data_IF_188183648243
#
_entry.id   IF_188183648243
#
_cell.length_a   1.000
_cell.length_b   1.000
_cell.length_c   1.000
_cell.angle_alpha   90.00
_cell.angle_beta   90.00
_cell.angle_gamma   90.00
#
_symmetry.space_group_name_H-M   'P 1'
#
loop_
_entity.id
_entity.type
_entity.pdbx_description
1 polymer ?
#
# COMPACT_ATOMS: atom_id res chain seq x y z
N UNK A 1 39.39 15.12 2.31
CA UNK A 1 38.07 14.71 2.74
C UNK A 1 37.53 14.21 4.09
N UNK A 2 36.65 14.78 4.82
CA UNK A 2 36.63 14.53 6.01
C UNK A 2 35.21 13.29 5.77
N UNK A 3 35.88 12.30 6.64
CA UNK A 3 35.40 10.96 6.74
C UNK A 3 34.50 10.74 8.17
N UNK A 4 32.59 10.60 7.31
CA UNK A 4 31.95 10.69 8.47
C UNK A 4 31.27 9.08 8.63
N UNK A 5 31.39 8.33 9.66
CA UNK A 5 30.77 7.49 10.10
C UNK A 5 29.41 7.22 10.70
N UNK A 6 28.34 6.29 9.98
CA UNK A 6 27.57 6.38 10.48
C UNK A 6 27.20 4.97 11.06
N UNK A 7 26.82 4.68 12.40
CA UNK A 7 26.43 4.10 13.39
C UNK A 7 25.23 3.88 13.47
N UNK A 8 24.51 2.48 12.90
CA UNK A 8 23.65 2.42 13.14
C UNK A 8 23.48 1.32 14.19
N UNK A 9 21.94 1.80 14.95
CA UNK A 9 21.56 0.63 16.02
C UNK A 9 21.10 -0.33 15.49
N UNK A 10 21.52 -1.79 16.32
CA UNK A 10 21.06 -3.48 15.64
C UNK A 10 19.24 -3.22 14.95
N UNK A 11 18.90 -2.59 15.95
CA UNK A 11 17.27 -2.00 16.02
C UNK A 11 16.90 -1.55 14.24
N UNK A 12 17.62 -1.01 13.65
CA UNK A 12 17.76 -0.85 12.41
C UNK A 12 17.29 -1.52 11.42
N UNK A 13 17.44 -2.60 11.60
CA UNK A 13 17.45 -3.82 11.07
C UNK A 13 15.93 -4.31 10.66
N UNK A 14 14.94 -3.53 11.74
CA UNK A 14 13.59 -3.65 11.80
C UNK A 14 13.10 -2.86 10.64
N UNK A 15 13.80 -1.53 10.31
CA UNK A 15 13.24 -0.45 9.74
C UNK A 15 13.68 -1.02 8.40
N UNK A 16 14.61 -1.49 8.18
CA UNK A 16 14.92 -2.48 6.75
C UNK A 16 13.52 -3.66 6.23
N UNK A 17 13.59 -4.50 7.30
CA UNK A 17 12.84 -5.45 7.15
C UNK A 17 11.13 -4.66 7.48
N UNK A 18 10.73 -3.72 7.47
CA UNK A 18 9.37 -3.10 7.63
C UNK A 18 9.50 -2.16 5.80
N UNK A 19 10.02 -1.85 5.58
CA UNK A 19 10.54 -1.40 4.12
C UNK A 19 10.45 -2.33 3.02
N UNK A 20 11.23 -3.90 3.13
CA UNK A 20 11.22 -4.92 2.45
C UNK A 20 9.55 -5.57 2.07
N UNK A 21 8.79 -5.60 3.92
CA UNK A 21 7.34 -5.79 3.57
C UNK A 21 6.61 -5.14 3.19
N UNK A 22 6.62 -3.48 2.39
CA UNK A 22 6.38 -3.15 1.65
C UNK A 22 6.45 -3.74 0.56
N UNK A 23 7.49 -3.87 -0.41
CA UNK A 23 7.77 -4.40 -1.65
C UNK A 23 6.69 -5.72 -1.91
N UNK A 24 6.93 -6.51 -0.74
CA UNK A 24 6.32 -7.96 -0.48
C UNK A 24 4.70 -7.33 -0.64
N UNK A 25 3.61 -6.53 -0.29
CA UNK A 25 2.84 -6.19 -0.42
C UNK A 25 2.37 -5.58 -1.68
N UNK A 26 3.18 -4.51 -1.78
CA UNK A 26 3.20 -4.21 -3.83
C UNK A 26 3.14 -5.49 -4.86
N UNK A 27 3.92 -7.00 -4.69
CA UNK A 27 4.01 -7.73 -5.55
C UNK A 27 3.03 -8.44 -5.42
N UNK A 28 2.84 -8.65 -4.52
CA UNK A 28 1.04 -9.22 -3.65
C UNK A 28 0.33 -8.67 -4.48
N UNK A 29 -0.22 -7.53 -4.23
CA UNK A 29 -1.09 -6.45 -5.14
C UNK A 29 -1.01 -6.52 -6.66
N UNK A 30 -0.10 -6.38 -7.28
CA UNK A 30 0.32 -6.57 -8.69
C UNK A 30 -0.25 -8.19 -8.84
N UNK A 31 0.38 -9.48 -8.54
CA UNK A 31 -0.37 -10.38 -8.73
C UNK A 31 -1.92 -10.81 -8.55
N UNK A 32 -2.76 -9.93 -7.39
CA UNK A 32 -3.95 -10.03 -7.60
C UNK A 32 -4.56 -9.41 -8.71
N UNK A 33 -3.72 -8.30 -8.77
CA UNK A 33 -4.79 -7.14 -10.01
C UNK A 33 -4.37 -8.40 -11.03
N UNK A 34 -3.32 -9.17 -11.78
CA UNK A 34 -3.44 -10.33 -12.62
C UNK A 34 -4.01 -10.93 -12.90
N UNK A 35 -3.95 -11.84 -11.86
CA UNK A 35 -5.49 -12.92 -11.49
C UNK A 35 -6.71 -12.47 -11.61
N UNK A 36 -7.14 -10.81 -11.06
CA UNK A 36 -8.72 -10.58 -11.73
C UNK A 36 -8.80 -10.19 -12.60
N UNK A 37 -7.62 -9.80 -13.50
CA UNK A 37 -7.47 -9.25 -15.08
C UNK A 37 -8.06 -10.44 -15.91
N UNK A 38 -7.25 -11.65 -15.68
CA UNK A 38 -7.29 -13.05 -16.01
C UNK A 38 -8.83 -13.45 -16.04
N UNK A 39 -9.68 -13.69 -14.81
CA UNK A 39 -11.14 -13.68 -14.29
C UNK A 39 -11.64 -12.93 -15.37
N UNK A 40 -11.56 -11.49 -15.24
CA UNK A 40 -12.07 -10.55 -16.07
C UNK A 40 -12.19 -10.85 -17.38
N UNK A 41 -11.69 -11.39 -18.27
CA UNK A 41 -10.46 -11.55 -19.63
C UNK A 41 -10.25 -10.09 -20.17
N UNK A 42 -10.17 -8.92 -19.77
CA UNK A 42 -9.79 -7.44 -20.00
C UNK A 42 -8.35 -7.89 -20.89
N UNK A 43 -8.22 -7.47 -21.86
CA UNK A 43 -6.90 -7.68 -22.53
C UNK A 43 -5.64 -6.88 -22.22
N UNK A 44 -4.54 -7.12 -22.78
CA UNK A 44 -3.99 -5.35 -22.80
C UNK A 44 -3.91 -4.76 -24.07
N UNK A 45 -3.56 -3.36 -23.98
CA UNK A 45 -3.37 -2.72 -23.11
C UNK A 45 -3.85 -2.05 -21.92
N UNK A 46 -5.73 -2.58 -22.13
CA UNK A 46 -6.61 -1.89 -21.21
C UNK A 46 -6.52 -1.57 -19.66
N UNK A 47 -6.15 -0.70 -18.80
CA UNK A 47 -6.01 -0.18 -17.23
C UNK A 47 -6.86 -0.98 -16.80
N UNK A 48 -8.44 -0.99 -17.24
CA UNK A 48 -9.73 -0.85 -16.69
C UNK A 48 -10.53 -1.55 -17.08
N UNK A 49 -11.59 -2.25 -16.62
CA UNK A 49 -12.56 -2.61 -17.81
C UNK A 49 -13.44 -1.09 -17.85
N UNK A 50 -14.02 -0.95 -18.88
CA UNK A 50 -15.16 0.72 -19.50
C UNK A 50 -16.17 0.26 -18.61
N UNK A 51 -17.08 1.59 -18.30
CA UNK A 51 -18.41 1.33 -17.78
C UNK A 51 -19.11 0.91 -18.64
N UNK A 52 -19.22 1.02 -19.78
CA UNK A 52 -20.22 0.23 -20.79
C UNK A 52 -19.93 -1.55 -20.78
N UNK A 53 -19.17 -1.72 -20.44
CA UNK A 53 -18.34 -3.39 -20.68
C UNK A 53 -19.06 -3.93 -19.03
N UNK A 54 -19.19 -2.80 -18.19
CA UNK A 54 -20.21 -3.21 -16.82
C UNK A 54 -20.96 -3.57 -16.93
N UNK A 55 -21.36 -2.01 -17.50
CA UNK A 55 -23.62 -1.94 -17.48
C UNK A 55 -23.82 -2.55 -18.71
N UNK A 56 -23.15 -3.52 -20.07
CA UNK A 56 -23.21 -4.39 -20.79
C UNK A 56 -23.40 -5.62 -20.16
N UNK A 57 -22.88 -5.89 -18.92
CA UNK A 57 -22.91 -7.57 -18.54
C UNK A 57 -23.73 -8.20 -18.41
N UNK A 58 -23.27 -9.58 -19.20
CA UNK A 58 -24.70 -10.31 -19.89
C UNK A 58 -25.24 -11.22 -18.80
N UNK A 59 -24.26 -11.22 -17.29
CA UNK A 59 -24.51 -11.50 -15.67
C UNK A 59 -24.08 -11.16 -14.50
N UNK A 60 -24.60 -11.34 -13.50
CA UNK A 60 -24.11 -10.41 -12.18
C UNK A 60 -22.71 -11.24 -12.43
N UNK A 61 -22.20 -12.36 -12.66
CA UNK A 61 -21.55 -12.89 -12.80
C UNK A 61 -19.75 -12.44 -13.26
N UNK A 62 -20.45 -12.09 -14.69
CA UNK A 62 -19.64 -11.32 -15.56
C UNK A 62 -19.37 -10.26 -15.36
N UNK A 63 -20.52 -9.25 -14.59
CA UNK A 63 -20.31 -7.72 -13.72
C UNK A 63 -19.48 -7.65 -12.76
N UNK A 64 -19.11 -8.81 -12.04
CA UNK A 64 -19.04 -9.17 -10.78
C UNK A 64 -17.07 -9.24 -11.08
N UNK A 65 -16.91 -10.10 -12.21
CA UNK A 65 -15.67 -10.02 -12.31
C UNK A 65 -14.61 -9.21 -13.08
N UNK A 66 -15.61 -8.09 -13.91
CA UNK A 66 -15.32 -6.85 -14.36
C UNK A 66 -14.76 -5.64 -13.11
N UNK A 67 -15.65 -5.58 -12.12
CA UNK A 67 -16.05 -4.93 -11.05
C UNK A 67 -14.63 -5.43 -9.61
N UNK A 68 -14.32 -6.08 -9.69
CA UNK A 68 -13.29 -6.99 -9.00
C UNK A 68 -12.07 -6.73 -9.65
N UNK A 69 -12.15 -6.81 -10.80
CA UNK A 69 -10.68 -5.77 -11.89
C UNK A 69 -10.64 -5.18 -11.51
N UNK A 70 -11.81 -3.72 -11.80
CA UNK A 70 -11.50 -2.43 -11.48
C UNK A 70 -10.92 -2.25 -10.16
N UNK A 71 -11.50 -2.84 -9.15
CA UNK A 71 -11.24 -2.61 -7.65
C UNK A 71 -9.85 -3.04 -7.42
N UNK A 72 -9.54 -3.68 -7.92
CA UNK A 72 -7.99 -4.67 -7.58
C UNK A 72 -6.95 -3.32 -8.17
N UNK A 73 -7.38 -3.17 -9.33
CA UNK A 73 -6.65 -1.93 -10.01
C UNK A 73 -6.32 -0.82 -9.06
N UNK A 74 -7.37 -0.21 -8.73
CA UNK A 74 -7.51 1.03 -7.94
C UNK A 74 -6.88 0.80 -6.71
N UNK A 75 -6.76 -0.44 -6.04
CA UNK A 75 -6.21 -0.98 -4.55
C UNK A 75 -4.85 -0.51 -4.68
N UNK A 76 -4.12 -1.17 -5.82
CA UNK A 76 -2.87 -1.31 -6.66
C UNK A 76 -2.30 -0.09 -6.79
N UNK A 77 -3.34 0.75 -7.67
CA UNK A 77 -2.38 1.85 -8.19
C UNK A 77 -2.85 3.01 -6.59
N UNK A 78 -3.72 2.98 -5.77
CA UNK A 78 -3.44 3.59 -4.54
C UNK A 78 -2.41 3.38 -3.50
N UNK A 79 -2.30 1.92 -3.68
CA UNK A 79 -0.40 1.40 -3.12
C UNK A 79 0.60 1.87 -3.24
N UNK A 80 0.66 2.06 -4.81
CA UNK A 80 1.96 2.89 -5.62
C UNK A 80 2.01 4.26 -5.33
N UNK A 81 0.83 5.20 -5.29
CA UNK A 81 0.47 6.24 -5.04
C UNK A 81 1.35 7.03 -3.77
N UNK A 82 1.15 5.67 -2.81
CA UNK A 82 1.67 6.14 -1.21
C UNK A 82 2.66 5.25 -1.13
N UNK A 83 2.94 4.38 -1.58
CA UNK A 83 4.23 3.43 -1.22
C UNK A 83 5.67 4.29 -0.97
N UNK A 84 6.01 5.27 -1.88
CA UNK A 84 7.19 6.02 -2.37
C UNK A 84 7.35 7.00 -0.76
N UNK A 85 6.28 7.59 -0.29
CA UNK A 85 6.48 8.57 0.69
C UNK A 85 6.12 7.61 1.78
N UNK A 86 5.20 6.56 1.85
CA UNK A 86 5.76 5.92 3.16
C UNK A 86 6.87 5.59 3.40
N UNK A 87 7.84 4.85 2.34
CA UNK A 87 9.23 4.34 2.51
C UNK A 87 9.95 5.61 2.82
N UNK A 88 9.96 6.52 2.25
CA UNK A 88 10.87 7.41 2.83
C UNK A 88 10.50 8.21 4.06
N UNK A 89 9.51 8.09 4.78
CA UNK A 89 9.27 8.75 6.50
C UNK A 89 9.53 6.39 7.23
N UNK A 90 9.51 5.42 6.78
CA UNK A 90 10.16 4.47 7.60
C UNK A 90 11.55 4.40 7.44
N UNK A 91 12.07 4.97 6.62
CA UNK A 91 14.16 5.09 6.78
C UNK A 91 14.08 6.33 7.21
N UNK A 92 13.50 7.37 7.35
CA UNK A 92 14.02 8.41 7.95
C UNK A 92 13.89 8.72 9.24
N UNK A 93 12.29 8.34 9.77
CA UNK A 93 12.12 8.23 11.22
C UNK A 93 13.21 7.09 11.72
N UNK A 94 13.10 6.10 10.93
CA UNK A 94 13.76 4.91 11.66
C UNK A 94 15.16 5.56 12.24
N UNK A 95 15.83 6.41 11.50
CA UNK A 95 17.33 7.27 12.19
C UNK A 95 16.99 7.70 13.33
N UNK A 96 15.85 7.98 14.04
CA UNK A 96 16.17 7.84 15.35
C UNK A 96 15.29 7.53 16.11
N UNK A 97 14.41 6.76 15.33
CA UNK A 97 13.05 6.27 16.02
C UNK A 97 12.96 4.68 15.40
N UNK A 98 14.14 3.64 16.04
CA UNK A 98 14.09 2.56 14.94
C UNK A 98 13.00 1.76 15.07
N UNK A 99 12.27 1.27 16.10
CA UNK A 99 11.09 0.47 16.87
C UNK A 99 10.26 0.90 16.08
N UNK A 100 10.00 1.97 16.38
CA UNK A 100 8.76 2.95 16.60
C UNK A 100 8.07 2.91 14.78
N UNK A 101 9.66 3.08 14.24
CA UNK A 101 9.06 3.95 12.50
C UNK A 101 8.67 2.07 11.92
N UNK A 102 9.25 0.84 13.06
CA UNK A 102 9.62 -0.42 11.96
C UNK A 102 8.28 -0.72 11.78
N UNK A 103 7.28 -0.76 13.84
CA UNK A 103 6.41 -0.61 13.90
C UNK A 103 4.89 -0.05 13.42
N UNK A 104 5.29 1.25 13.26
CA UNK A 104 4.29 2.16 12.28
C UNK A 104 4.48 1.58 10.70
N UNK A 105 5.46 1.01 10.11
CA UNK A 105 5.54 0.87 8.75
C UNK A 105 5.04 -0.62 8.71
N UNK A 106 5.05 -1.76 9.17
CA UNK A 106 4.59 -2.90 9.26
C UNK A 106 3.19 -2.52 9.45
N UNK A 107 2.31 -1.76 10.52
CA UNK A 107 0.87 -1.83 10.72
C UNK A 107 0.06 -0.46 9.38
N UNK A 108 1.26 -0.13 8.61
CA UNK A 108 0.51 0.49 7.53
C UNK A 108 0.76 -0.93 6.51
N UNK A 109 1.59 -1.44 6.03
CA UNK A 109 1.42 -2.62 5.33
C UNK A 109 0.22 -3.58 5.78
N UNK A 110 0.47 -3.57 6.69
CA UNK A 110 -1.01 -5.00 7.41
C UNK A 110 -2.24 -4.05 6.84
N UNK A 111 -2.65 -2.78 7.18
CA UNK A 111 -3.80 -2.16 6.88
C UNK A 111 -3.92 -1.91 5.23
N UNK A 112 -2.67 -1.71 4.32
CA UNK A 112 -3.15 -1.93 3.19
C UNK A 112 -3.24 -3.13 2.47
N UNK A 113 -2.81 -4.58 3.35
CA UNK A 113 -3.54 -5.99 3.11
C UNK A 113 -5.03 -5.87 3.18
N UNK A 114 -5.22 -5.18 4.41
CA UNK A 114 -7.38 -5.16 4.51
C UNK A 114 -7.77 -3.82 3.57
N UNK A 115 -7.55 -2.94 3.55
CA UNK A 115 -7.65 -2.16 1.88
C UNK A 115 -8.13 -2.78 1.05
N UNK A 116 -6.81 -3.47 0.23
CA UNK A 116 -6.77 -4.22 -0.90
C UNK A 116 -8.04 -5.26 -0.87
N UNK A 117 -7.94 -6.19 0.19
CA UNK A 117 -8.61 -7.30 0.47
C UNK A 117 -10.22 -6.45 -0.07
N UNK A 118 -10.51 -5.44 1.02
CA UNK A 118 -11.59 -5.01 1.38
C UNK A 118 -12.18 -4.39 -0.35
N UNK A 119 -11.27 -3.98 -0.71
CA UNK A 119 -11.84 -3.47 -2.14
C UNK A 119 -12.66 -4.16 -3.14
N UNK A 120 -12.26 -5.57 -3.10
CA UNK A 120 -12.36 -6.59 -4.11
C UNK A 120 -13.98 -7.27 -3.31
N UNK A 121 -14.27 -7.09 -2.05
CA UNK A 121 -15.74 -7.82 -1.86
C UNK A 121 -16.94 -6.68 -2.08
N UNK A 122 -17.61 -7.24 -3.04
CA UNK A 122 -18.60 -6.87 -3.58
C UNK A 122 -19.79 -6.76 -3.05
N UNK A 123 -19.37 -7.66 -1.56
CA UNK A 123 -20.70 -7.45 -0.63
C UNK A 123 -20.60 -6.27 -0.21
N UNK A 124 -19.85 -5.23 -0.42
CA UNK A 124 -19.35 -3.51 -0.07
C UNK A 124 -20.24 -3.20 -1.00
N UNK A 125 -21.11 -2.44 -1.19
CA UNK A 125 -21.46 -1.15 -2.47
C UNK A 125 -20.80 -0.13 -2.36
N UNK A 126 -20.19 0.15 -3.46
CA UNK A 126 -19.67 1.42 -4.21
C UNK A 126 -18.04 1.39 -3.26
N UNK A 127 -17.96 -0.07 -3.27
CA UNK A 127 -16.31 0.03 -3.19
C UNK A 127 -15.81 0.37 -1.27
N UNK A 128 -16.90 0.54 -0.42
CA UNK A 128 -17.09 0.87 0.90
C UNK A 128 -16.10 0.00 1.29
N UNK A 129 -15.84 -1.22 0.90
CA UNK A 129 -14.82 -2.36 1.87
C UNK A 129 -13.79 -1.64 1.74
N UNK A 130 -13.26 -1.03 1.41
CA UNK A 130 -11.90 -0.25 1.04
C UNK A 130 -11.32 0.60 2.74
N UNK A 131 -12.86 0.59 3.55
CA UNK A 131 -12.84 1.19 4.96
C UNK A 131 -11.95 0.77 5.61
N UNK A 132 -11.80 -0.66 5.43
CA UNK A 132 -11.56 -2.08 6.53
C UNK A 132 -9.72 -1.59 6.63
N UNK A 133 -9.09 -1.14 5.58
CA UNK A 133 -8.06 -0.37 5.99
C UNK A 133 -7.81 1.01 6.23
N UNK A 134 -8.82 1.90 6.85
CA UNK A 134 -8.58 3.00 7.16
C UNK A 134 -7.61 2.99 8.09
N UNK A 135 -6.98 2.25 9.39
CA UNK A 135 -5.89 2.13 9.85
C UNK A 135 -4.70 2.47 9.82
N UNK A 136 -4.76 2.26 8.12
CA UNK A 136 -3.23 2.73 7.56
C UNK A 136 -2.92 4.85 7.54
N UNK A 137 -3.94 5.35 8.23
CA UNK A 137 -3.57 6.73 8.36
C UNK A 137 -3.04 7.25 9.83
N UNK A 138 -3.24 5.87 10.41
CA UNK A 138 -2.53 6.00 11.83
C UNK A 138 -0.64 5.85 11.49
N UNK A 139 -0.88 5.10 10.66
CA UNK A 139 1.10 4.57 10.28
C UNK A 139 1.31 5.76 9.89
N UNK A 140 0.54 6.28 8.54
CA UNK A 140 0.66 7.28 7.94
C UNK A 140 1.32 8.49 8.35
N UNK A 141 0.55 9.16 9.36
CA UNK A 141 0.45 10.31 10.07
C UNK A 141 1.47 9.83 11.05
N UNK A 142 1.61 8.64 11.73
CA UNK A 142 2.63 8.05 12.87
C UNK A 142 4.15 8.55 12.56
N UNK A 143 4.09 7.86 11.06
CA UNK A 143 5.30 8.17 10.40
C UNK A 143 5.79 9.32 10.32
N UNK A 144 5.28 10.04 9.76
CA UNK A 144 5.18 11.67 9.28
C UNK A 144 5.34 12.59 10.52
N UNK A 145 4.85 12.18 11.48
CA UNK A 145 5.24 13.15 12.89
C UNK A 145 6.71 12.97 13.39
N UNK A 146 7.48 11.16 12.91
CA UNK A 146 8.49 11.17 13.56
C UNK A 146 9.34 11.70 12.95
N UNK A 147 9.44 11.26 11.29
CA UNK A 147 10.01 12.18 10.66
C UNK A 147 10.25 13.55 10.35
N UNK A 148 9.24 14.28 10.86
CA UNK A 148 9.17 15.70 11.02
C UNK A 148 10.35 16.38 12.38
N UNK A 149 9.66 15.04 13.24
CA UNK A 149 10.24 15.12 14.84
C UNK A 149 12.24 15.09 14.18
N UNK A 150 12.61 13.99 13.63
CA UNK A 150 14.00 13.56 13.24
C UNK A 150 14.77 14.46 12.40
N UNK A 151 14.55 15.32 11.41
CA UNK A 151 14.44 16.55 10.72
C UNK A 151 15.04 17.53 11.48
N UNK A 152 13.57 18.17 12.36
CA UNK A 152 14.23 18.64 13.81
C UNK A 152 15.59 18.75 14.31
N UNK A 153 15.72 17.49 14.88
CA UNK A 153 16.61 16.71 16.17
C UNK A 153 17.79 16.97 15.01
N UNK A 154 18.17 16.66 13.96
CA UNK A 154 19.27 17.00 12.79
C UNK A 154 19.52 18.50 12.42
N UNK A 155 18.83 19.47 12.62
CA UNK A 155 19.21 20.49 12.76
C UNK A 155 19.10 21.62 13.66
N UNK A 156 18.94 21.38 14.76
CA UNK A 156 18.92 21.70 15.99
C UNK A 156 19.99 21.03 16.75
#
# INVERSE_FOLDING_TARGET
MATVTVELPREYGWVILSGVLTTLVNQWQGGRVTSFRKAAGIPYPYHYASKEQVDAAESDSVRDRLNRFNCAQRAHGNFLENQGSTLFFIVAAGLRYPIASAALGAWWSFNRILFATGYTDLTKKNGSGRYRGAGQYLGTIGLFILTVKTAFDLLL
#
